data_IF_346579730978
#
_entry.id   IF_346579730978
#
_cell.length_a   1.000
_cell.length_b   1.000
_cell.length_c   1.000
_cell.angle_alpha   90.00
_cell.angle_beta   90.00
_cell.angle_gamma   90.00
#
_symmetry.space_group_name_H-M   'P 1'
#
loop_
_entity.id
_entity.type
_entity.pdbx_description
1 polymer ?
#
# COMPACT_ATOMS: atom_id res chain seq x y z
N UNK A 1 -52.50 4.60 -10.06
CA UNK A 1 -50.83 4.45 -10.93
C UNK A 1 -50.21 4.88 -10.06
N UNK A 2 -49.32 4.98 -9.16
CA UNK A 2 -48.53 5.98 -8.77
C UNK A 2 -47.27 6.08 -9.48
N UNK A 3 -47.28 7.01 -10.11
CA UNK A 3 -46.17 7.30 -10.96
C UNK A 3 -45.03 8.40 -10.51
N UNK A 4 -45.16 8.77 -9.22
CA UNK A 4 -44.32 9.63 -8.46
C UNK A 4 -42.71 9.52 -7.62
N UNK A 5 -42.48 8.08 -7.12
CA UNK A 5 -41.44 7.27 -6.96
C UNK A 5 -40.00 7.66 -7.45
N UNK A 6 -40.09 7.59 -8.20
CA UNK A 6 -38.74 8.20 -9.10
C UNK A 6 -38.08 8.59 -9.73
N UNK A 7 -38.70 9.54 -9.78
CA UNK A 7 -38.29 10.91 -10.91
C UNK A 7 -37.13 11.95 -9.74
N UNK A 8 -37.18 11.78 -8.58
CA UNK A 8 -36.59 12.44 -7.70
C UNK A 8 -35.20 11.74 -7.58
N UNK A 9 -34.87 10.31 -8.18
CA UNK A 9 -33.46 9.83 -7.79
C UNK A 9 -32.39 9.91 -8.78
N UNK A 10 -32.63 10.76 -10.12
CA UNK A 10 -31.72 11.71 -10.89
C UNK A 10 -31.75 12.66 -10.84
N UNK A 11 -31.46 13.93 -10.32
CA UNK A 11 -31.47 15.26 -10.09
C UNK A 11 -30.03 15.51 -10.38
N UNK A 12 -29.84 15.63 -11.92
CA UNK A 12 -28.87 15.74 -13.04
C UNK A 12 -27.37 16.68 -11.86
N UNK A 13 -28.21 17.95 -11.40
CA UNK A 13 -26.66 18.32 -10.90
C UNK A 13 -27.52 18.72 -9.20
N UNK A 14 -28.09 17.73 -8.16
CA UNK A 14 -27.83 17.11 -7.12
C UNK A 14 -26.65 16.83 -6.62
N UNK A 15 -26.36 17.24 -5.41
CA UNK A 15 -25.62 16.15 -4.45
C UNK A 15 -25.95 14.47 -4.54
N UNK A 16 -25.17 14.20 -4.62
CA UNK A 16 -25.28 12.46 -5.47
C UNK A 16 -25.56 11.72 -3.77
N UNK A 17 -27.01 10.96 -3.87
CA UNK A 17 -27.80 10.27 -2.83
C UNK A 17 -26.09 9.35 -2.44
N UNK A 18 -26.54 9.04 -1.04
CA UNK A 18 -25.62 8.22 -0.14
C UNK A 18 -25.58 6.73 -0.93
N UNK A 19 -24.48 5.82 -1.00
CA UNK A 19 -24.75 4.55 -1.77
C UNK A 19 -25.53 3.85 -0.69
N UNK A 20 -26.22 3.18 -0.56
CA UNK A 20 -26.83 2.14 0.46
C UNK A 20 -26.37 0.70 -0.10
N UNK A 21 -25.38 1.01 0.96
CA UNK A 21 -24.24 -0.15 1.12
C UNK A 21 -24.79 -1.43 2.94
N UNK A 22 -24.67 -2.82 2.11
CA UNK A 22 -25.01 -3.64 3.21
C UNK A 22 -23.90 -3.76 4.45
N UNK A 23 -24.97 -3.12 5.61
CA UNK A 23 -24.25 -3.24 6.89
C UNK A 23 -22.99 -4.46 6.93
N UNK A 24 -23.21 -5.51 6.41
CA UNK A 24 -22.32 -6.94 6.28
C UNK A 24 -20.76 -6.13 5.74
N UNK A 25 -20.80 -5.43 4.40
CA UNK A 25 -19.39 -4.86 4.21
C UNK A 25 -18.89 -4.23 4.64
N UNK A 26 -19.41 -3.02 5.26
CA UNK A 26 -18.70 -2.24 6.02
C UNK A 26 -18.08 -3.28 7.72
N UNK A 27 -18.71 -4.29 8.00
CA UNK A 27 -18.26 -4.64 9.03
C UNK A 27 -16.57 -5.51 8.50
N UNK A 28 -16.84 -6.51 7.39
CA UNK A 28 -15.83 -7.21 6.79
C UNK A 28 -14.94 -6.51 6.85
N UNK A 29 -15.11 -5.27 6.03
CA UNK A 29 -13.84 -4.15 5.61
C UNK A 29 -13.47 -3.92 6.58
N UNK A 30 -13.96 -2.99 7.74
CA UNK A 30 -13.27 -3.01 9.10
C UNK A 30 -12.48 -4.05 9.65
N UNK A 31 -13.06 -5.18 9.74
CA UNK A 31 -11.96 -6.91 10.28
C UNK A 31 -11.10 -6.97 9.18
N UNK A 32 -11.03 -6.93 7.91
CA UNK A 32 -10.37 -7.28 6.93
C UNK A 32 -8.79 -6.16 7.00
N UNK A 33 -9.28 -4.59 7.52
CA UNK A 33 -8.62 -3.89 7.77
C UNK A 33 -7.63 -3.96 8.88
N UNK A 34 -8.03 -4.43 9.93
CA UNK A 34 -8.17 -4.47 11.00
C UNK A 34 -6.90 -5.84 11.16
N UNK A 35 -7.34 -6.29 10.68
CA UNK A 35 -6.40 -7.56 10.56
C UNK A 35 -5.08 -7.06 9.56
N UNK A 36 -5.05 -6.64 8.71
CA UNK A 36 -4.21 -6.10 7.97
C UNK A 36 -2.79 -5.20 8.72
N UNK A 37 -3.46 -4.44 9.59
CA UNK A 37 -2.92 -3.50 10.50
C UNK A 37 -2.05 -3.88 11.61
N UNK A 38 -3.28 -5.17 12.80
CA UNK A 38 -2.40 -6.24 13.32
C UNK A 38 -1.09 -6.68 12.93
N UNK A 39 -1.44 -7.16 11.79
CA UNK A 39 0.10 -8.08 10.69
C UNK A 39 0.92 -7.21 10.93
N UNK A 40 1.02 -5.46 10.62
CA UNK A 40 1.90 -4.72 10.60
C UNK A 40 2.29 -4.26 11.62
N UNK A 41 1.56 -4.14 12.93
CA UNK A 41 2.33 -3.82 14.20
C UNK A 41 3.10 -5.03 14.43
N UNK A 42 2.36 -6.16 14.16
CA UNK A 42 3.64 -7.62 14.77
C UNK A 42 4.45 -7.77 14.16
N UNK A 43 4.70 -7.31 12.32
CA UNK A 43 5.84 -7.39 11.53
C UNK A 43 6.57 -6.61 12.48
N UNK A 44 6.72 -4.88 12.62
CA UNK A 44 6.77 -4.06 13.12
C UNK A 44 8.08 -4.36 14.74
N UNK A 45 7.06 -4.96 15.47
CA UNK A 45 7.61 -5.62 16.46
C UNK A 45 9.14 -5.97 16.55
N UNK A 46 8.62 -7.52 15.13
CA UNK A 46 9.55 -8.36 15.18
C UNK A 46 11.02 -7.75 14.35
N UNK A 47 10.64 -6.96 13.46
CA UNK A 47 11.57 -6.59 12.39
C UNK A 47 11.95 -5.09 13.07
N UNK A 48 11.97 -4.82 13.63
CA UNK A 48 12.61 -3.48 14.14
C UNK A 48 14.15 -2.99 14.22
N UNK A 49 14.60 -4.65 14.57
CA UNK A 49 16.05 -4.63 14.42
C UNK A 49 16.38 -4.47 13.07
N UNK A 50 15.96 -4.99 12.01
CA UNK A 50 16.20 -4.87 10.75
C UNK A 50 16.31 -3.68 10.44
N UNK A 51 15.15 -2.84 10.15
CA UNK A 51 14.43 -1.55 9.66
C UNK A 51 15.70 -0.79 10.05
N UNK A 52 16.05 -0.44 11.39
CA UNK A 52 16.90 0.62 12.01
C UNK A 52 18.45 0.16 12.43
N UNK A 53 18.83 -1.17 11.84
CA UNK A 53 20.63 -1.31 11.39
C UNK A 53 21.02 -0.83 10.19
N UNK A 54 19.79 -0.83 8.74
CA UNK A 54 20.74 -0.66 7.48
C UNK A 54 20.49 0.81 6.91
N UNK A 55 20.45 1.82 8.12
CA UNK A 55 20.71 3.00 8.25
C UNK A 55 22.27 3.92 8.11
N UNK A 56 23.26 3.11 8.79
CA UNK A 56 24.20 3.32 8.65
C UNK A 56 25.65 2.40 7.90
N UNK A 57 25.14 1.72 6.81
CA UNK A 57 26.10 1.93 5.55
C UNK A 57 26.26 2.44 4.86
N UNK A 58 27.43 3.90 4.60
CA UNK A 58 27.73 4.18 3.53
C UNK A 58 27.83 3.43 2.41
N UNK A 59 27.02 3.56 1.27
CA UNK A 59 27.06 2.45 -0.15
C UNK A 59 29.05 3.63 -0.50
N UNK A 60 29.64 2.55 -0.07
CA UNK A 60 30.94 2.45 -0.77
C UNK A 60 30.67 1.99 -2.09
N UNK A 61 30.40 3.75 -2.96
CA UNK A 61 30.57 3.52 -4.69
C UNK A 61 31.87 3.15 -4.51
N UNK A 62 32.22 2.07 -5.20
CA UNK A 62 33.44 1.63 -5.74
C UNK A 62 33.58 2.20 -6.84
N UNK A 63 34.99 2.68 -6.88
CA UNK A 63 35.45 3.24 -7.93
C UNK A 63 35.55 2.22 -9.67
N UNK A 64 34.94 2.89 -10.15
CA UNK A 64 34.53 2.46 -11.91
C UNK A 64 35.63 2.38 -12.30
N UNK A 65 36.63 1.42 -11.80
CA UNK A 65 38.36 1.34 -12.19
C UNK A 65 38.80 -0.19 -11.79
N UNK A 66 37.93 -0.85 -11.40
CA UNK A 66 38.51 -2.15 -10.97
C UNK A 66 38.31 -3.07 -11.74
N UNK A 67 38.02 -2.81 -13.04
CA UNK A 67 37.59 -4.06 -14.06
C UNK A 67 38.30 -4.09 -15.37
N UNK A 68 39.52 -2.98 -15.60
CA UNK A 68 40.63 -3.18 -17.10
C UNK A 68 42.07 -3.65 -16.32
N UNK A 69 42.17 -3.83 -15.25
CA UNK A 69 43.53 -4.72 -15.10
C UNK A 69 43.44 -6.07 -14.83
N UNK A 70 42.30 -6.84 -15.32
CA UNK A 70 42.76 -8.48 -15.17
C UNK A 70 42.34 -9.03 -16.58
N UNK A 71 42.59 -8.37 -17.70
CA UNK A 71 42.21 -9.09 -18.90
C UNK A 71 44.00 -9.03 -19.67
N UNK A 72 44.77 -8.87 -18.93
CA UNK A 72 46.51 -8.50 -19.77
C UNK A 72 47.43 -10.06 -19.67
N UNK A 73 46.52 -11.03 -18.73
CA UNK A 73 48.24 -11.43 -18.28
C UNK A 73 47.90 -13.38 -18.74
N UNK A 74 46.89 -13.24 -19.92
CA UNK A 74 46.58 -14.78 -20.29
C UNK A 74 47.08 -14.39 -21.71
N UNK A 75 48.27 -14.51 -22.33
CA UNK A 75 48.53 -14.18 -23.69
C UNK A 75 49.32 -15.55 -23.64
#
# INVERSE_FOLDING_TARGET
MSLHGHAFKYIRHGPNPVPQVPKSYAIIAKALGATMWCWIFYRAKHDYKVWFVSAGTPRRRTPLSAGILLNTDYA
#
